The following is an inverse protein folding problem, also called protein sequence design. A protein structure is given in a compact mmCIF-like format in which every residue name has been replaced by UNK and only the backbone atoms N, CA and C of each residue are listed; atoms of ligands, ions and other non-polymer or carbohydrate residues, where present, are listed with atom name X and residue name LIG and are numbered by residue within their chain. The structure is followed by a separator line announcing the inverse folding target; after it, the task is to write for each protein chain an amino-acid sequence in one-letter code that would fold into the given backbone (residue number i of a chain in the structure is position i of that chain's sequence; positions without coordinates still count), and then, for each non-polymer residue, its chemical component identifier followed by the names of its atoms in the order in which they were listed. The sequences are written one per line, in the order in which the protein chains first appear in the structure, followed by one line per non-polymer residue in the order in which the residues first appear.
data_IF_405677583442
#
_entry.id   IF_405677583442
#
_cell.length_a   1.000
_cell.length_b   1.000
_cell.length_c   1.000
_cell.angle_alpha   90.00
_cell.angle_beta   90.00
_cell.angle_gamma   90.00
#
_symmetry.space_group_name_H-M   'P 1'
#
loop_
_entity.id
_entity.type
_entity.pdbx_description
1 polymer ?
#
# COMPACT_ATOMS: atom_id res chain seq x y z
N UNK A 1 -6.21 50.67 30.46
CA UNK A 1 -5.95 49.66 31.70
C UNK A 1 -7.00 48.78 31.99
N UNK A 2 -6.58 47.75 32.20
CA UNK A 2 -7.55 46.92 32.91
C UNK A 2 -7.12 45.27 32.12
N UNK A 3 -5.89 45.02 33.08
CA UNK A 3 -5.47 43.48 33.78
C UNK A 3 -6.52 42.91 34.69
N UNK A 4 -6.68 41.47 34.07
CA UNK A 4 -6.64 40.39 34.75
C UNK A 4 -6.72 39.48 34.08
N UNK A 5 -5.99 38.38 34.53
CA UNK A 5 -5.60 37.29 35.61
C UNK A 5 -5.91 35.97 34.77
N UNK A 6 -5.11 35.23 33.38
CA UNK A 6 -4.61 33.57 33.49
C UNK A 6 -4.54 32.74 34.81
N UNK A 7 -5.75 31.85 34.92
CA UNK A 7 -5.68 30.78 35.80
C UNK A 7 -5.12 29.67 35.24
N UNK A 8 -4.14 29.30 35.45
CA UNK A 8 -3.36 27.87 35.03
C UNK A 8 -3.90 27.00 36.25
N UNK A 9 -4.51 26.09 36.25
CA UNK A 9 -4.45 24.98 37.01
C UNK A 9 -4.15 23.71 36.48
N UNK A 10 -3.08 23.29 37.28
CA UNK A 10 -1.97 22.07 36.82
C UNK A 10 -2.65 21.35 38.02
N UNK A 11 -3.39 19.70 37.42
CA UNK A 11 -3.45 18.86 38.21
C UNK A 11 -2.13 17.68 38.59
N UNK A 12 -1.72 17.94 40.14
CA UNK A 12 -0.38 17.29 40.78
C UNK A 12 -1.05 15.71 41.07
N UNK A 13 -0.31 15.42 40.34
CA UNK A 13 0.04 13.72 41.05
C UNK A 13 0.70 13.36 42.16
N UNK A 14 0.39 12.63 43.23
CA UNK A 14 1.15 12.05 44.26
C UNK A 14 1.99 10.82 43.66
N UNK A 15 3.17 10.72 44.21
CA UNK A 15 3.73 9.58 43.95
C UNK A 15 3.73 8.89 45.29
N UNK A 16 4.15 7.46 45.01
CA UNK A 16 4.56 6.33 45.88
C UNK A 16 4.45 5.01 45.22
N UNK A 17 4.99 3.66 45.37
CA UNK A 17 6.56 3.60 45.79
C UNK A 17 6.92 2.32 45.76
N UNK A 18 7.75 1.77 45.38
CA UNK A 18 8.56 0.12 45.76
C UNK A 18 8.07 -1.14 44.74
N UNK A 19 8.53 -2.05 44.69
CA UNK A 19 10.29 -2.54 44.83
C UNK A 19 9.98 -3.80 44.21
N UNK A 20 11.49 -4.35 43.69
CA UNK A 20 11.99 -5.43 43.34
C UNK A 20 10.93 -6.45 42.28
N UNK A 21 11.87 -7.16 41.12
CA UNK A 21 13.40 -7.86 41.13
C UNK A 21 13.14 -8.63 40.14
N UNK A 22 13.90 -9.00 39.05
CA UNK A 22 14.33 -10.01 37.94
C UNK A 22 13.74 -11.29 38.17
N UNK A 23 12.94 -11.58 37.64
CA UNK A 23 12.96 -13.50 37.33
C UNK A 23 13.26 -13.85 36.22
N UNK A 24 14.53 -14.19 36.24
CA UNK A 24 15.45 -14.38 35.47
C UNK A 24 15.15 -16.27 35.00
N UNK A 25 14.47 -16.35 33.45
CA UNK A 25 14.21 -17.57 33.36
C UNK A 25 15.85 -18.14 32.65
N UNK A 26 15.75 -19.44 33.71
CA UNK A 26 16.88 -19.98 33.19
C UNK A 26 16.31 -21.40 32.43
N UNK A 27 16.98 -21.38 31.00
CA UNK A 27 16.28 -22.58 30.40
C UNK A 27 18.04 -23.35 30.81
N UNK A 28 17.64 -24.59 31.17
CA UNK A 28 18.72 -25.90 31.60
C UNK A 28 18.25 -27.32 30.56
N UNK A 29 19.06 -26.84 29.64
CA UNK A 29 19.68 -28.49 29.22
C UNK A 29 19.03 -29.59 28.98
N UNK A 30 19.25 -30.05 27.68
CA UNK A 30 20.48 -31.53 27.86
C UNK A 30 18.90 -32.59 26.92
N UNK A 31 18.54 -32.56 25.54
CA UNK A 31 18.42 -33.58 24.96
C UNK A 31 19.72 -34.52 24.07
N UNK A 32 20.08 -35.24 24.88
CA UNK A 32 21.00 -36.47 24.16
C UNK A 32 19.58 -37.40 23.86
N UNK A 33 19.78 -38.11 22.56
CA UNK A 33 20.49 -39.04 22.14
C UNK A 33 19.44 -39.23 20.56
N UNK A 34 19.82 -39.80 19.72
CA UNK A 34 20.77 -41.10 18.97
C UNK A 34 21.15 -40.97 17.55
N UNK A 35 22.06 -40.98 17.22
CA UNK A 35 22.85 -41.44 15.64
C UNK A 35 22.17 -42.79 15.61
N UNK A 36 21.24 -42.14 14.59
CA UNK A 36 20.80 -43.72 13.73
C UNK A 36 22.16 -43.80 12.36
N UNK A 37 22.66 -44.95 11.97
CA UNK A 37 23.19 -44.60 11.10
C UNK A 37 22.48 -45.04 9.75
N UNK A 38 22.72 -44.03 8.69
CA UNK A 38 22.30 -44.03 7.30
C UNK A 38 23.00 -44.77 6.72
N UNK A 39 21.98 -46.08 5.61
CA UNK A 39 22.24 -46.95 5.15
C UNK A 39 22.54 -46.44 3.91
N UNK A 40 23.87 -46.93 3.57
CA UNK A 40 24.29 -46.59 2.12
C UNK A 40 23.55 -46.96 0.89
N UNK A 41 23.26 -46.77 0.21
CA UNK A 41 22.87 -46.73 -0.87
C UNK A 41 23.29 -46.30 -2.31
N UNK A 42 24.52 -47.02 -2.59
CA UNK A 42 25.16 -46.72 -4.15
C UNK A 42 24.63 -46.92 -5.07
N UNK A 43 23.82 -45.86 -5.37
CA UNK A 43 23.75 -46.02 -6.98
C UNK A 43 24.42 -45.05 -7.84
N UNK A 44 25.17 -45.97 -8.68
CA UNK A 44 26.84 -45.44 -9.00
C UNK A 44 25.96 -45.05 -10.61
N UNK A 45 25.43 -43.84 -10.51
CA UNK A 45 24.77 -42.96 -12.28
C UNK A 45 26.61 -42.73 -12.63
N UNK A 46 26.44 -43.87 -13.48
CA UNK A 46 28.21 -42.81 -14.16
C UNK A 46 27.80 -41.84 -15.20
N UNK A 47 27.77 -40.68 -14.81
CA UNK A 47 27.59 -39.49 -15.22
C UNK A 47 29.22 -38.94 -16.08
N UNK A 48 29.10 -39.48 -17.26
CA UNK A 48 30.05 -38.90 -18.35
C UNK A 48 30.42 -37.57 -18.59
N UNK A 49 31.48 -37.20 -17.69
CA UNK A 49 31.80 -35.49 -17.34
C UNK A 49 32.45 -35.26 -19.32
N UNK A 50 31.26 -34.54 -19.82
CA UNK A 50 31.20 -33.87 -20.90
C UNK A 50 30.93 -32.37 -20.17
N UNK A 51 31.87 -32.01 -19.53
CA UNK A 51 31.33 -30.49 -19.14
C UNK A 51 31.59 -29.40 -19.77
N UNK A 52 30.88 -29.34 -21.23
CA UNK A 52 30.09 -28.54 -21.73
C UNK A 52 29.13 -27.47 -20.94
N UNK A 53 29.91 -25.95 -21.18
CA UNK A 53 29.92 -24.86 -20.75
C UNK A 53 28.08 -24.52 -20.53
N UNK A 54 26.77 -24.93 -20.28
CA UNK A 54 25.49 -25.16 -19.96
C UNK A 54 25.33 -24.59 -18.55
N UNK A 55 26.11 -24.31 -17.92
CA UNK A 55 26.09 -23.55 -16.43
C UNK A 55 25.86 -21.86 -16.61
N UNK A 56 26.46 -21.18 -17.83
CA UNK A 56 26.11 -19.63 -17.52
C UNK A 56 24.61 -19.65 -18.17
N UNK A 57 24.35 -19.97 -18.98
CA UNK A 57 23.92 -19.65 -20.10
C UNK A 57 22.21 -20.54 -19.55
N UNK A 58 21.93 -21.12 -18.79
CA UNK A 58 21.22 -21.85 -18.11
C UNK A 58 20.93 -20.99 -16.78
N UNK A 59 21.86 -20.54 -16.46
CA UNK A 59 21.61 -19.77 -15.02
C UNK A 59 21.13 -18.63 -15.68
N UNK A 60 21.63 -18.11 -16.87
CA UNK A 60 20.86 -16.37 -17.14
C UNK A 60 19.64 -16.62 -17.59
N UNK A 61 19.34 -18.13 -18.09
CA UNK A 61 17.91 -17.97 -18.50
C UNK A 61 17.02 -18.27 -16.83
N UNK A 62 17.46 -18.82 -16.03
CA UNK A 62 17.03 -18.77 -14.85
C UNK A 62 16.62 -17.21 -14.34
N UNK A 63 17.45 -16.37 -14.17
CA UNK A 63 17.69 -15.17 -14.15
C UNK A 63 16.28 -14.52 -14.82
N UNK A 64 17.13 -14.34 -16.18
CA UNK A 64 15.79 -14.04 -17.06
C UNK A 64 14.57 -14.44 -16.97
N UNK A 65 13.93 -15.59 -16.59
CA UNK A 65 12.89 -15.84 -16.90
C UNK A 65 12.35 -15.65 -15.41
N UNK A 66 12.48 -15.50 -14.37
CA UNK A 66 12.52 -15.05 -12.84
C UNK A 66 12.38 -13.65 -13.05
N UNK A 67 12.93 -12.57 -13.89
CA UNK A 67 12.69 -11.64 -14.06
C UNK A 67 11.95 -10.68 -15.61
N UNK A 68 11.37 -11.75 -16.29
CA UNK A 68 10.81 -11.57 -17.42
C UNK A 68 9.36 -11.40 -16.19
N UNK A 69 9.35 -12.09 -15.50
CA UNK A 69 7.59 -12.18 -14.40
C UNK A 69 7.52 -10.78 -13.82
N UNK A 70 8.58 -10.16 -13.75
CA UNK A 70 8.77 -8.54 -12.44
C UNK A 70 9.15 -8.27 -13.10
N UNK A 71 8.52 -7.71 -14.39
CA UNK A 71 8.59 -6.04 -14.61
C UNK A 71 7.34 -5.84 -13.44
N UNK A 72 7.45 -4.10 -13.34
CA UNK A 72 6.29 -3.75 -12.30
C UNK A 72 4.45 -3.67 -12.56
N UNK A 73 4.52 -4.81 -14.12
CA UNK A 73 3.16 -5.18 -13.76
C UNK A 73 2.76 -6.10 -13.05
N UNK A 74 1.81 -5.87 -12.43
CA UNK A 74 1.61 -6.80 -11.27
C UNK A 74 0.84 -8.01 -11.90
N UNK A 75 1.75 -8.81 -12.24
CA UNK A 75 0.72 -10.09 -12.46
C UNK A 75 0.13 -11.09 -11.69
N UNK A 76 -1.09 -10.54 -12.07
CA UNK A 76 -2.32 -11.51 -11.48
C UNK A 76 -3.14 -11.59 -12.11
N UNK A 77 -3.95 -12.22 -12.70
CA UNK A 77 -5.10 -12.08 -13.47
C UNK A 77 -6.49 -11.55 -13.03
N UNK A 78 -6.41 -10.25 -12.59
CA UNK A 78 -7.30 -9.82 -11.66
C UNK A 78 -7.76 -8.17 -12.36
N UNK A 79 -8.89 -7.67 -12.47
CA UNK A 79 -9.30 -6.54 -13.12
C UNK A 79 -7.80 -5.65 -12.80
N UNK A 80 -7.43 -4.84 -13.48
CA UNK A 80 -6.38 -4.03 -13.25
C UNK A 80 -6.87 -2.06 -13.66
N UNK A 81 -6.44 -1.33 -12.73
CA UNK A 81 -7.17 0.21 -12.29
C UNK A 81 -5.99 1.07 -13.15
N UNK A 82 -6.08 1.33 -13.81
CA UNK A 82 -5.33 2.80 -14.40
C UNK A 82 -5.26 4.00 -13.33
N UNK A 83 -4.00 4.51 -13.20
CA UNK A 83 -4.00 5.55 -11.84
C UNK A 83 -3.64 6.91 -12.36
N UNK A 84 -2.74 6.52 -13.91
CA UNK A 84 -2.38 7.69 -14.40
C UNK A 84 -2.47 8.04 -16.03
N UNK A 85 -3.42 9.02 -16.45
CA UNK A 85 -3.50 8.86 -17.52
C UNK A 85 -2.31 9.17 -18.66
N UNK A 86 -1.89 8.74 -19.55
CA UNK A 86 -0.44 8.91 -20.12
C UNK A 86 0.14 10.45 -20.38
N UNK A 87 -1.20 11.01 -20.75
CA UNK A 87 -0.58 12.27 -21.37
C UNK A 87 -0.67 13.82 -20.35
N UNK A 88 -0.59 12.97 -18.12
CA UNK A 88 -0.91 14.16 -17.41
C UNK A 88 0.42 13.59 -16.46
N UNK A 89 1.04 14.33 -16.27
CA UNK A 89 1.58 14.91 -15.25
C UNK A 89 1.01 14.67 -13.52
N UNK A 90 1.92 13.77 -13.38
CA UNK A 90 1.59 13.74 -11.83
C UNK A 90 2.26 15.10 -10.50
N UNK A 91 1.44 15.65 -9.78
CA UNK A 91 1.67 16.53 -9.05
C UNK A 91 2.81 16.05 -7.91
N UNK A 92 3.79 17.18 -7.87
CA UNK A 92 4.99 17.00 -7.05
C UNK A 92 4.85 16.68 -5.62
N UNK A 93 3.15 17.20 -4.96
CA UNK A 93 3.12 16.86 -3.66
C UNK A 93 2.69 15.59 -3.53
N UNK A 94 2.53 14.93 -4.55
CA UNK A 94 1.75 13.40 -4.44
C UNK A 94 3.18 12.63 -4.91
N UNK A 95 3.93 12.99 -5.28
CA UNK A 95 5.07 12.15 -5.71
C UNK A 95 5.96 12.13 -4.79
N UNK A 96 6.16 12.56 -3.63
CA UNK A 96 7.18 12.65 -2.50
C UNK A 96 6.90 11.95 -1.16
N UNK A 97 5.64 11.36 -1.51
CA UNK A 97 4.58 11.28 -0.08
C UNK A 97 5.38 9.24 -0.02
N UNK A 98 5.93 9.04 1.24
CA UNK A 98 5.84 7.59 1.25
C UNK A 98 5.22 7.01 2.29
N UNK A 99 3.78 6.77 2.22
CA UNK A 99 3.04 6.08 2.76
C UNK A 99 2.34 4.83 2.09
N UNK A 100 2.04 4.02 3.54
CA UNK A 100 1.43 2.47 3.26
C UNK A 100 0.46 2.59 3.87
N UNK A 101 -0.58 1.73 3.06
CA UNK A 101 -1.82 1.48 3.85
C UNK A 101 -1.88 0.07 4.34
N UNK A 102 -2.18 -0.20 5.69
CA UNK A 102 -1.86 -1.09 6.91
C UNK A 102 -3.10 -2.11 6.69
N UNK A 103 -2.70 -3.03 5.50
CA UNK A 103 -3.90 -4.09 5.42
C UNK A 103 -2.79 -5.48 5.23
N UNK A 104 -3.40 -6.35 4.93
CA UNK A 104 -3.21 -7.92 4.91
C UNK A 104 -1.79 -8.03 3.97
N UNK A 105 -1.15 -7.21 2.89
CA UNK A 105 -0.63 -6.54 2.11
C UNK A 105 0.52 -5.43 2.00
N UNK A 106 -0.02 -4.90 3.08
CA UNK A 106 0.84 -3.14 3.63
C UNK A 106 1.15 -2.63 2.39
N UNK A 107 0.42 -1.84 1.31
CA UNK A 107 0.50 -1.13 0.52
C UNK A 107 1.10 0.13 -0.47
N UNK A 108 1.86 0.09 -1.01
CA UNK A 108 2.09 1.89 -0.66
C UNK A 108 0.71 2.65 -1.31
N UNK A 109 0.51 3.92 -1.25
CA UNK A 109 -0.09 4.48 -1.95
C UNK A 109 0.79 5.42 -2.89
N UNK A 110 0.02 4.97 -4.70
CA UNK A 110 0.29 5.28 -5.32
C UNK A 110 -0.29 6.28 -6.09
N UNK A 111 0.45 7.51 -6.78
CA UNK A 111 -0.42 8.81 -7.14
C UNK A 111 -1.50 8.24 -8.57
N UNK A 112 -2.42 9.45 -8.34
CA UNK A 112 -3.13 9.36 -9.56
C UNK A 112 -3.85 10.93 -10.18
N UNK A 113 -3.73 10.41 -11.49
CA UNK A 113 -3.56 11.98 -11.90
C UNK A 113 -4.85 11.41 -13.44
N UNK A 114 -5.85 11.65 -13.59
CA UNK A 114 -7.02 11.30 -14.57
C UNK A 114 -7.30 12.43 -14.33
N UNK A 115 -8.08 12.41 -16.30
CA UNK A 115 -8.66 13.41 -17.16
C UNK A 115 -9.93 13.29 -16.87
N UNK A 116 -10.31 14.94 -16.52
CA UNK A 116 -12.00 14.49 -15.93
C UNK A 116 -12.44 16.41 -16.53
N UNK A 117 -12.90 16.08 -17.88
CA UNK A 117 -12.99 17.74 -18.31
C UNK A 117 -14.44 18.05 -17.09
N UNK A 118 -15.40 17.59 -17.09
CA UNK A 118 -16.45 18.46 -15.58
C UNK A 118 -15.28 18.56 -14.60
N UNK A 119 -14.68 18.10 -14.29
CA UNK A 119 -13.89 19.11 -13.07
C UNK A 119 -13.80 20.89 -12.99
N UNK A 120 -13.73 21.08 -14.28
CA UNK A 120 -13.88 22.57 -14.52
C UNK A 120 -14.83 22.90 -14.13
N UNK A 121 -16.27 22.45 -13.76
CA UNK A 121 -17.16 22.60 -13.39
C UNK A 121 -17.43 22.68 -12.09
N UNK A 122 -16.62 21.84 -11.32
CA UNK A 122 -17.08 21.22 -9.86
C UNK A 122 -17.60 19.87 -9.70
N UNK A 123 -18.01 19.41 -10.85
CA UNK A 123 -18.78 18.18 -11.09
C UNK A 123 -17.92 16.81 -10.81
N UNK A 124 -18.26 16.42 -9.49
CA UNK A 124 -17.14 15.03 -9.48
C UNK A 124 -18.12 13.82 -10.36
N UNK A 125 -17.06 13.23 -10.74
CA UNK A 125 -17.88 11.47 -11.52
C UNK A 125 -18.72 10.99 -10.62
N UNK A 126 -19.73 10.32 -10.97
CA UNK A 126 -20.57 9.49 -10.76
C UNK A 126 -19.64 8.15 -10.28
N UNK A 127 -19.92 7.11 -9.43
CA UNK A 127 -19.64 5.73 -9.50
C UNK A 127 -19.19 5.25 -10.63
N UNK A 128 -20.37 4.88 -11.45
CA UNK A 128 -20.36 4.36 -13.21
C UNK A 128 -19.31 5.04 -14.15
N UNK A 129 -19.31 6.50 -13.73
CA UNK A 129 -18.20 7.42 -14.27
C UNK A 129 -16.76 7.25 -13.99
N UNK A 130 -16.68 7.39 -12.77
CA UNK A 130 -15.36 6.58 -12.30
C UNK A 130 -14.90 5.25 -12.60
N UNK A 131 -15.55 4.08 -12.24
CA UNK A 131 -15.30 2.91 -12.81
C UNK A 131 -14.82 2.90 -14.09
N UNK A 132 -15.84 3.58 -15.34
CA UNK A 132 -15.39 3.33 -16.65
C UNK A 132 -14.11 4.73 -16.82
N UNK A 133 -13.80 5.14 -16.32
CA UNK A 133 -12.59 6.23 -16.29
C UNK A 133 -11.39 5.87 -15.74
N UNK A 134 -11.00 4.59 -14.45
CA UNK A 134 -10.33 3.58 -14.30
C UNK A 134 -9.99 2.45 -14.67
N UNK A 135 -11.28 1.66 -15.20
CA UNK A 135 -11.14 0.51 -16.02
C UNK A 135 -12.37 0.56 -16.80
N UNK A 136 -11.98 1.12 -18.23
CA UNK A 136 -12.87 0.96 -19.52
C UNK A 136 -13.43 -0.50 -19.52
N UNK A 137 -12.82 -1.19 -19.50
CA UNK A 137 -13.22 -2.75 -19.66
C UNK A 137 -13.98 -3.83 -18.72
N UNK A 138 -13.57 -3.13 -17.80
CA UNK A 138 -14.53 -3.45 -16.28
C UNK A 138 -15.74 -3.26 -15.63
N UNK A 139 -16.61 -3.67 -15.39
CA UNK A 139 -18.09 -3.09 -14.61
C UNK A 139 -17.66 -3.33 -12.69
N UNK A 140 -16.94 -2.22 -11.86
CA UNK A 140 -16.77 -2.01 -10.28
C UNK A 140 -17.20 -1.59 -9.82
N UNK A 141 -17.61 -1.73 -8.60
CA UNK A 141 -18.45 -1.71 -7.64
C UNK A 141 -17.62 -0.50 -6.39
N UNK A 142 -17.89 0.13 -6.51
CA UNK A 142 -17.61 1.70 -6.18
C UNK A 142 -18.34 2.20 -5.13
N UNK A 143 -17.76 2.25 -3.87
CA UNK A 143 -19.01 2.94 -2.76
C UNK A 143 -18.16 4.21 -2.44
N UNK A 144 -18.95 4.68 -1.95
CA UNK A 144 -18.03 6.75 -1.52
C UNK A 144 -17.92 6.49 0.23
N UNK A 145 -16.96 6.90 0.58
CA UNK A 145 -16.39 6.52 2.24
C UNK A 145 -16.45 8.24 2.89
N UNK A 146 -16.48 8.39 3.88
CA UNK A 146 -16.47 9.60 5.43
C UNK A 146 -15.21 9.24 5.11
N UNK A 147 -13.97 10.37 5.46
CA UNK A 147 -13.12 10.82 6.09
C UNK A 147 -12.99 9.91 7.42
N UNK A 148 -13.91 9.98 7.80
CA UNK A 148 -13.74 9.02 9.25
C UNK A 148 -13.95 7.48 9.21
N UNK A 149 -14.56 7.34 8.32
CA UNK A 149 -14.57 5.75 8.11
C UNK A 149 -13.51 5.25 6.81
N UNK A 150 -12.90 6.05 6.69
CA UNK A 150 -11.56 5.43 5.81
C UNK A 150 -9.78 5.61 6.59
N UNK A 151 -10.26 6.65 7.73
CA UNK A 151 -9.43 6.97 8.42
C UNK A 151 -9.78 7.35 9.54
N UNK A 152 -10.16 6.37 10.65
CA UNK A 152 -10.39 6.57 12.07
C UNK A 152 -9.46 6.75 13.07
N UNK A 153 -8.47 6.52 12.92
CA UNK A 153 -7.33 6.75 14.00
C UNK A 153 -6.55 7.93 13.20
N UNK A 154 -6.91 8.63 11.82
CA UNK A 154 -6.08 9.87 11.54
C UNK A 154 -4.84 9.65 11.33
N UNK A 155 -4.20 8.53 10.56
CA UNK A 155 -3.05 8.08 10.59
C UNK A 155 -2.57 8.12 8.90
N UNK A 156 -3.42 8.96 8.26
CA UNK A 156 -3.20 8.58 6.98
C UNK A 156 -3.61 10.33 6.75
N UNK A 157 -3.70 11.18 7.83
CA UNK A 157 -3.89 12.46 7.52
C UNK A 157 -2.98 13.25 6.39
N UNK A 158 -1.61 12.64 6.23
CA UNK A 158 -0.50 13.64 5.49
C UNK A 158 -0.71 12.92 4.20
N UNK A 159 -1.58 11.75 3.64
CA UNK A 159 -2.11 11.71 2.56
C UNK A 159 -3.15 12.50 2.08
N UNK A 160 -4.30 12.78 3.18
CA UNK A 160 -5.47 13.82 2.67
C UNK A 160 -4.87 14.63 1.98
N UNK A 161 -4.13 15.79 2.93
CA UNK A 161 -3.46 17.30 2.99
C UNK A 161 -2.50 16.87 1.80
N UNK A 162 -1.73 16.20 1.33
CA UNK A 162 -1.03 16.13 0.35
C UNK A 162 -2.13 16.41 -1.28
N UNK A 163 -3.24 15.35 -1.02
CA UNK A 163 -4.18 15.14 -2.21
C UNK A 163 -5.05 16.47 -2.38
N UNK A 164 -5.61 17.51 -1.10
CA UNK A 164 -5.27 19.15 -1.41
C UNK A 164 -4.61 19.59 -1.77
N UNK A 165 -3.72 19.94 -1.17
CA UNK A 165 -2.85 20.73 -1.81
C UNK A 165 -2.21 19.98 -3.12
N UNK A 166 -2.50 19.02 -3.78
CA UNK A 166 -2.91 18.79 -5.51
C UNK A 166 -3.78 18.76 -5.95
N UNK A 167 -5.03 19.85 -5.27
CA UNK A 167 -6.19 20.04 -5.79
C UNK A 167 -6.23 21.39 -5.71
N UNK A 168 -5.35 21.93 -5.09
CA UNK A 168 -5.45 23.48 -4.72
C UNK A 168 -6.42 23.87 -3.39
N UNK A 169 -6.25 23.01 -2.89
CA UNK A 169 -7.21 23.38 -1.39
C UNK A 169 -8.79 23.30 -2.18
N UNK A 170 -9.10 21.86 -3.01
CA UNK A 170 -10.33 21.30 -3.10
C UNK A 170 -10.75 20.65 -1.98
N UNK A 171 -12.58 20.10 -2.46
CA UNK A 171 -12.71 18.96 -1.68
C UNK A 171 -11.95 17.61 -1.92
N UNK A 172 -11.83 16.60 -0.86
CA UNK A 172 -11.12 15.22 -0.87
C UNK A 172 -12.75 14.87 -0.99
N UNK A 173 -12.20 13.53 -2.04
CA UNK A 173 -13.60 12.42 -1.77
C UNK A 173 -12.98 10.95 -1.52
N UNK A 174 -13.69 10.15 -1.04
CA UNK A 174 -12.76 9.07 -0.99
C UNK A 174 -13.33 8.21 -1.64
N UNK A 175 -13.30 7.13 -2.11
CA UNK A 175 -14.23 5.73 -2.98
C UNK A 175 -13.37 4.80 -2.78
N UNK A 176 -14.34 3.62 -2.36
CA UNK A 176 -13.38 1.72 -2.34
C UNK A 176 -14.32 1.37 -3.45
N UNK A 177 -12.94 0.77 -4.04
CA UNK A 177 -13.52 0.63 -5.31
C UNK A 177 -13.22 -1.36 -5.16
N UNK A 178 -14.24 -2.31 -5.01
CA UNK A 178 -14.15 -3.16 -5.00
C UNK A 178 -13.61 -4.23 -6.42
N UNK A 179 -12.79 -4.86 -6.54
CA UNK A 179 -12.19 -5.45 -7.31
C UNK A 179 -12.62 -7.16 -7.60
N UNK A 180 -12.48 -7.86 -6.13
CA UNK A 180 -12.79 -9.23 -5.74
C UNK A 180 -13.17 -8.81 -4.71
N UNK A 181 -13.80 -10.06 -4.45
CA UNK A 181 -14.23 -10.30 -2.52
C UNK A 181 -13.19 -9.62 -1.67
N UNK A 182 -11.88 -10.10 -2.45
CA UNK A 182 -10.54 -9.82 -0.85
C UNK A 182 -9.82 -8.65 -1.74
N UNK A 183 -10.35 -8.27 -2.79
CA UNK A 183 -9.37 -7.38 -3.74
C UNK A 183 -9.90 -6.07 -3.54
N UNK A 184 -9.81 -5.33 -2.66
CA UNK A 184 -9.81 -3.81 -2.49
C UNK A 184 -9.24 -2.66 -3.32
N UNK A 185 -9.55 -1.14 -3.20
CA UNK A 185 -8.97 0.12 -3.61
C UNK A 185 -9.35 0.87 -2.45
N UNK A 186 -8.36 1.24 -2.22
CA UNK A 186 -9.19 2.95 -1.54
C UNK A 186 -8.60 3.98 -2.46
N UNK A 187 -9.66 4.97 -3.13
CA UNK A 187 -8.88 5.87 -4.18
C UNK A 187 -9.38 7.44 -3.21
N UNK A 188 -8.71 8.22 -3.00
CA UNK A 188 -8.69 9.17 -1.80
C UNK A 188 -8.09 10.57 -3.22
N UNK A 189 -9.39 11.17 -3.79
CA UNK A 189 -9.52 11.80 -4.64
C UNK A 189 -9.76 13.65 -4.11
N UNK A 190 -8.76 14.11 -5.18
CA UNK A 190 -9.24 15.54 -5.24
C UNK A 190 -9.59 16.29 -6.53
N UNK A 191 -10.46 17.47 -6.50
CA UNK A 191 -11.01 17.93 -8.06
C UNK A 191 -9.91 19.39 -8.06
N UNK A 192 -8.96 18.89 -9.31
CA UNK A 192 -8.39 19.78 -10.08
C UNK A 192 -8.79 20.91 -11.13
N UNK A 193 -9.61 22.11 -10.76
CA UNK A 193 -10.19 22.49 -11.43
C UNK A 193 -9.45 23.33 -12.62
N UNK A 194 -8.12 23.73 -12.16
CA UNK A 194 -7.57 24.46 -13.55
C UNK A 194 -7.36 23.79 -14.59
N UNK A 195 -6.69 22.55 -14.32
CA UNK A 195 -6.25 21.46 -15.39
C UNK A 195 -7.22 20.21 -15.29
N UNK A 196 -8.81 20.50 -15.27
CA UNK A 196 -10.09 19.76 -15.89
C UNK A 196 -9.79 18.24 -15.66
N UNK A 197 -9.22 17.93 -14.11
CA UNK A 197 -8.51 15.99 -13.63
C UNK A 197 -8.52 16.48 -12.68
N UNK A 198 -8.95 15.28 -12.44
CA UNK A 198 -8.62 14.62 -10.52
C UNK A 198 -7.57 13.73 -10.58
N UNK A 199 -6.77 14.45 -9.30
CA UNK A 199 -5.59 14.04 -8.95
C UNK A 199 -5.69 13.72 -7.37
N UNK A 200 -4.88 12.23 -7.15
CA UNK A 200 -5.20 11.96 -5.80
C UNK A 200 -4.24 10.37 -5.47
N UNK A 201 -4.56 9.38 -4.57
CA UNK A 201 -3.93 8.52 -4.08
C UNK A 201 -4.51 7.57 -4.01
N UNK A 202 -4.14 5.91 -4.42
CA UNK A 202 -4.76 5.02 -4.87
C UNK A 202 -3.67 4.02 -3.81
N UNK A 203 -4.46 3.31 -2.93
CA UNK A 203 -3.96 2.36 -2.08
C UNK A 203 -4.75 0.54 -2.16
N UNK A 204 -4.09 -0.47 -2.49
CA UNK A 204 -4.56 -1.74 -2.74
C UNK A 204 -4.44 -2.07 -1.32
N UNK A 205 -5.81 -3.12 -1.11
CA UNK A 205 -5.74 -3.41 0.16
C UNK A 205 -6.65 -5.08 -0.03
N UNK A 206 -5.91 -5.95 0.84
CA UNK A 206 -6.55 -7.79 0.79
C UNK A 206 -7.57 -7.49 2.60
N UNK A 207 -8.84 -7.88 2.04
CA UNK A 207 -9.49 -7.73 3.02
C UNK A 207 -10.03 -9.36 3.41
N UNK A 208 -10.32 -10.10 4.38
CA UNK A 208 -10.48 -11.52 4.65
C UNK A 208 -11.79 -11.87 5.64
#
# INVERSE_FOLDING_TARGET
MRQLKIHCVIPHFPNALRVASPLRLHWHTHIHYKLLPRPSNQLTRSFSTTQTMASDDAYMSFLDKANADVSPKSQQGGIQTQTVHSTLSVPKALQSIQIYYISETDEPFEPVALKWDEAAKGTWPSPDQLSSLIAPDSNLSISTLSPSSFDPRNQYTAALDAVREAADGSEVKIYRVELTSTKIEYWVLGLHKAESRVVGLRAKAVES
#
